data_IF_818860135819
#
_entry.id   IF_818860135819
#
_cell.length_a   1.000
_cell.length_b   1.000
_cell.length_c   1.000
_cell.angle_alpha   90.00
_cell.angle_beta   90.00
_cell.angle_gamma   90.00
#
_symmetry.space_group_name_H-M   'P 1'
#
loop_
_entity.id
_entity.type
_entity.pdbx_description
1 polymer ?
#
# COMPACT_ATOMS: atom_id res chain seq x y z
N UNK A 1 13.28 4.88 16.95
CA UNK A 1 13.35 3.26 16.57
C UNK A 1 11.71 2.89 16.35
N UNK A 2 11.10 3.13 15.68
CA UNK A 2 9.49 3.23 15.43
C UNK A 2 8.74 2.88 14.43
N UNK A 3 9.49 3.37 13.34
CA UNK A 3 8.72 3.62 11.58
C UNK A 3 9.12 2.65 10.56
N UNK A 4 10.20 1.95 11.51
CA UNK A 4 10.38 0.94 9.82
C UNK A 4 9.04 -0.75 9.94
N UNK A 5 8.90 -1.13 11.12
CA UNK A 5 8.19 -2.36 11.30
C UNK A 5 6.51 -2.09 10.18
N UNK A 6 5.98 -1.05 10.35
CA UNK A 6 4.62 -0.57 9.88
C UNK A 6 4.83 -0.82 8.20
N UNK A 7 6.36 -0.57 7.30
CA UNK A 7 5.59 -0.26 5.96
C UNK A 7 6.72 -1.80 5.37
N UNK A 8 6.80 -2.75 6.31
CA UNK A 8 7.17 -4.21 5.84
C UNK A 8 5.85 -4.84 4.97
N UNK A 9 6.25 -6.30 4.08
CA UNK A 9 5.08 -6.66 3.84
C UNK A 9 5.48 -7.94 3.42
N UNK A 10 4.94 -9.52 4.07
CA UNK A 10 5.21 -10.53 3.83
C UNK A 10 5.62 -11.00 2.58
N UNK A 11 7.04 -11.66 2.16
CA UNK A 11 6.70 -12.75 0.96
C UNK A 11 7.04 -14.05 1.75
N UNK A 12 6.22 -15.15 1.27
CA UNK A 12 6.04 -16.36 1.68
C UNK A 12 7.09 -17.28 0.53
N UNK A 13 7.96 -17.89 0.92
CA UNK A 13 9.03 -18.97 -0.01
C UNK A 13 8.24 -20.56 0.72
N UNK A 14 7.47 -21.27 -0.45
CA UNK A 14 6.96 -22.39 -0.59
C UNK A 14 8.35 -23.40 -0.85
N UNK A 15 8.84 -23.84 0.57
CA UNK A 15 9.67 -25.23 -0.11
C UNK A 15 8.77 -26.73 -0.41
N UNK A 16 9.19 -26.97 -1.54
CA UNK A 16 8.69 -28.70 -2.02
C UNK A 16 9.49 -30.12 -1.29
N UNK A 17 8.86 -30.74 -0.52
CA UNK A 17 9.47 -31.87 -0.11
C UNK A 17 8.92 -33.03 -1.30
N UNK A 18 9.64 -33.32 -2.42
CA UNK A 18 9.35 -34.36 -3.23
C UNK A 18 9.82 -35.68 -2.37
N UNK A 19 8.56 -35.60 -1.70
CA UNK A 19 8.44 -37.18 -1.16
C UNK A 19 7.36 -37.78 -1.99
N UNK A 20 7.50 -38.93 -2.48
CA UNK A 20 7.24 -40.11 -3.54
C UNK A 20 5.55 -40.38 -3.26
N UNK A 21 5.31 -39.96 -2.20
CA UNK A 21 3.50 -40.13 -1.75
C UNK A 21 2.79 -38.75 -1.85
N UNK A 22 3.43 -37.72 -2.45
CA UNK A 22 2.20 -36.07 -2.88
C UNK A 22 2.97 -35.02 -2.63
N UNK A 23 2.77 -33.94 -3.26
CA UNK A 23 3.27 -32.85 -2.96
C UNK A 23 2.99 -32.01 -1.52
N UNK A 24 4.28 -32.30 -0.54
CA UNK A 24 4.08 -31.89 0.74
C UNK A 24 4.41 -30.61 1.00
N UNK A 25 3.64 -29.47 0.88
CA UNK A 25 4.48 -27.75 0.73
C UNK A 25 4.41 -27.54 2.34
N UNK A 26 5.73 -27.01 3.31
CA UNK A 26 5.53 -26.20 4.46
C UNK A 26 6.34 -24.87 4.20
N UNK A 27 5.63 -23.97 4.73
CA UNK A 27 6.06 -22.83 5.37
C UNK A 27 6.84 -22.77 6.19
N UNK A 28 8.31 -22.62 6.08
CA UNK A 28 9.60 -22.73 6.95
C UNK A 28 9.56 -21.31 7.40
N UNK A 29 9.77 -20.16 6.18
CA UNK A 29 9.39 -18.79 7.05
C UNK A 29 8.51 -17.39 6.08
N UNK A 30 8.35 -16.85 6.61
CA UNK A 30 7.24 -15.57 6.46
C UNK A 30 8.58 -14.46 6.22
N UNK A 31 9.21 -14.31 5.28
CA UNK A 31 10.47 -13.51 5.47
C UNK A 31 9.17 -11.53 5.33
N UNK A 32 10.05 -10.87 5.17
CA UNK A 32 9.50 -9.43 5.75
C UNK A 32 10.39 -8.54 4.68
N UNK A 33 10.02 -7.44 4.01
CA UNK A 33 10.38 -6.46 2.94
C UNK A 33 9.84 -5.14 2.83
N UNK A 34 10.30 -4.07 3.00
CA UNK A 34 10.08 -3.14 2.86
C UNK A 34 9.20 -3.07 1.93
N UNK A 35 7.69 -2.38 1.80
CA UNK A 35 6.68 -2.10 0.81
C UNK A 35 7.61 -0.83 0.15
N UNK A 36 7.49 -1.13 -1.19
CA UNK A 36 7.86 0.30 -2.41
C UNK A 36 6.65 0.62 -2.21
N UNK A 37 6.99 2.19 -2.94
CA UNK A 37 6.00 3.34 -2.61
C UNK A 37 4.98 2.94 -3.18
N UNK A 38 4.62 2.71 -4.66
CA UNK A 38 3.22 2.22 -4.98
C UNK A 38 2.53 1.53 -3.97
N UNK A 39 3.06 0.61 -2.99
CA UNK A 39 2.56 -1.03 -2.20
C UNK A 39 1.80 0.29 -1.21
N UNK A 40 2.66 0.94 -0.45
CA UNK A 40 2.28 2.08 0.49
C UNK A 40 0.98 2.88 0.25
N UNK A 41 0.87 3.48 -0.86
CA UNK A 41 -0.43 4.53 -1.94
C UNK A 41 -1.47 3.40 -1.91
N UNK A 42 -0.94 2.25 -2.91
CA UNK A 42 -2.14 1.30 -2.92
C UNK A 42 -2.95 0.62 -1.62
N UNK A 43 -1.71 0.29 0.01
CA UNK A 43 -2.11 0.27 0.71
C UNK A 43 -3.19 0.91 1.82
N UNK A 44 -3.33 2.50 1.55
CA UNK A 44 -4.03 3.09 1.53
C UNK A 44 -4.89 4.16 0.99
N UNK A 45 -5.53 3.07 -0.33
CA UNK A 45 -6.66 2.85 -0.78
C UNK A 45 -6.48 4.34 -2.05
N UNK A 46 -5.37 4.87 -2.03
CA UNK A 46 -5.35 5.76 -3.48
C UNK A 46 -5.43 5.09 -4.87
N UNK A 47 -5.97 5.43 -5.55
CA UNK A 47 -6.01 4.61 -6.79
C UNK A 47 -4.84 4.40 -7.74
N UNK A 48 -5.08 3.57 -8.60
CA UNK A 48 -3.63 3.04 -9.58
C UNK A 48 -3.07 4.33 -10.41
N UNK A 49 -3.72 5.25 -10.58
CA UNK A 49 -3.03 6.34 -11.73
C UNK A 49 -2.62 7.27 -11.07
N UNK A 50 -3.18 7.34 -9.54
CA UNK A 50 -2.05 8.77 -8.36
C UNK A 50 -0.66 8.74 -9.03
N UNK A 51 -0.29 10.00 -9.24
CA UNK A 51 0.81 9.99 -9.73
C UNK A 51 1.85 10.37 -8.33
N UNK A 52 2.86 9.58 -7.72
CA UNK A 52 3.80 9.68 -7.01
C UNK A 52 5.12 10.30 -7.12
N UNK A 53 5.44 10.11 -8.39
CA UNK A 53 6.98 9.86 -8.65
C UNK A 53 7.70 11.04 -9.44
N UNK A 54 6.62 11.91 -10.12
CA UNK A 54 6.69 13.23 -10.48
C UNK A 54 5.86 14.38 -9.87
N UNK A 55 5.64 15.37 -10.22
CA UNK A 55 5.79 16.75 -10.37
C UNK A 55 5.16 16.98 -11.47
N UNK A 56 4.10 17.95 -11.46
CA UNK A 56 3.48 18.34 -12.92
C UNK A 56 4.05 19.08 -13.95
N UNK A 57 5.64 19.22 -13.51
CA UNK A 57 6.59 19.96 -14.90
C UNK A 57 7.46 18.62 -15.22
N UNK A 58 6.95 17.42 -14.65
CA UNK A 58 7.67 15.72 -14.98
C UNK A 58 8.95 15.91 -14.21
N UNK A 59 9.13 16.58 -13.09
CA UNK A 59 10.65 16.95 -12.03
C UNK A 59 10.17 15.18 -11.33
N UNK A 60 11.29 14.25 -11.53
CA UNK A 60 11.14 13.07 -10.75
C UNK A 60 11.42 13.64 -9.27
N UNK A 61 10.97 12.39 -8.37
CA UNK A 61 11.20 12.67 -6.69
C UNK A 61 11.94 11.14 -6.41
N UNK A 62 12.96 11.32 -5.38
CA UNK A 62 13.41 10.36 -4.94
C UNK A 62 12.79 9.56 -4.19
N UNK A 63 13.20 8.06 -3.94
CA UNK A 63 12.05 7.17 -3.32
C UNK A 63 11.61 7.71 -1.33
N UNK A 64 12.87 8.50 -1.36
CA UNK A 64 12.71 8.92 0.13
C UNK A 64 11.89 10.11 0.54
N UNK A 65 11.22 10.82 -0.73
CA UNK A 65 10.56 11.96 -1.09
C UNK A 65 8.99 11.46 -1.00
N UNK A 66 9.00 10.15 -1.84
CA UNK A 66 7.52 9.45 -2.33
C UNK A 66 6.95 9.23 -1.02
N UNK A 67 7.78 8.53 -0.06
CA UNK A 67 7.56 7.59 1.35
C UNK A 67 7.15 8.21 1.94
N UNK A 68 7.88 9.48 2.26
CA UNK A 68 7.53 10.63 3.08
C UNK A 68 6.38 11.06 2.93
N UNK A 69 5.91 11.74 1.55
CA UNK A 69 4.95 12.25 1.39
C UNK A 69 3.97 11.09 1.55
N UNK A 70 3.28 9.90 1.25
CA UNK A 70 3.09 9.13 1.75
C UNK A 70 2.09 9.19 3.02
N UNK A 71 3.47 8.82 4.16
CA UNK A 71 3.41 9.19 5.46
C UNK A 71 2.67 10.18 5.76
N UNK A 72 2.24 11.06 5.34
CA UNK A 72 1.95 12.14 5.88
C UNK A 72 0.81 12.61 4.79
N UNK A 73 -0.34 11.85 4.00
CA UNK A 73 -1.36 11.85 3.26
C UNK A 73 -2.17 11.20 4.40
N UNK A 74 -3.43 11.69 3.88
CA UNK A 74 -4.71 11.24 4.70
C UNK A 74 -5.15 10.27 3.53
N UNK A 75 -5.58 8.85 3.96
CA UNK A 75 -6.10 7.92 3.33
C UNK A 75 -7.76 8.39 2.85
N UNK A 76 -7.76 8.42 1.26
CA UNK A 76 -8.66 8.45 0.80
C UNK A 76 -10.15 8.08 1.38
N UNK A 77 -10.36 6.52 1.58
CA UNK A 77 -11.55 6.30 2.00
C UNK A 77 -11.62 6.67 3.08
N UNK A 78 -10.58 7.39 4.35
CA UNK A 78 -11.00 7.65 5.45
C UNK A 78 -11.59 9.34 5.39
N UNK A 79 -10.71 9.74 4.55
CA UNK A 79 -11.23 11.25 4.45
C UNK A 79 -13.04 10.86 3.69
N UNK A 80 -13.16 10.07 2.51
CA UNK A 80 -14.27 9.72 2.15
C UNK A 80 -15.69 9.63 3.45
N UNK A 81 -15.31 8.85 4.14
CA UNK A 81 -16.23 8.53 5.12
C UNK A 81 -16.70 10.00 6.31
N UNK A 82 -15.33 10.36 6.77
CA UNK A 82 -15.54 11.47 7.50
C UNK A 82 -16.50 12.90 6.75
N UNK A 83 -16.13 12.92 5.76
CA UNK A 83 -17.20 14.18 4.62
C UNK A 83 -18.98 13.36 4.90
N UNK A 84 -18.86 12.07 4.14
CA UNK A 84 -20.58 11.19 4.43
C UNK A 84 -21.02 11.26 5.87
N UNK A 85 -20.25 11.32 6.87
CA UNK A 85 -20.40 11.60 8.17
C UNK A 85 -21.23 12.67 8.43
N UNK A 86 -20.18 13.95 8.22
CA UNK A 86 -20.13 15.49 8.92
C UNK A 86 -20.93 16.11 7.78
N UNK A 87 -20.52 16.16 6.35
CA UNK A 87 -20.81 17.15 5.48
C UNK A 87 -21.95 16.51 4.43
N UNK A 88 -22.59 15.55 4.58
CA UNK A 88 -23.22 15.22 3.25
C UNK A 88 -23.74 16.04 1.89
N UNK A 89 -23.87 17.03 2.43
CA UNK A 89 -24.15 17.99 1.08
C UNK A 89 -22.85 18.65 0.16
N UNK A 90 -21.87 17.79 0.75
CA UNK A 90 -20.40 18.05 -0.19
C UNK A 90 -20.10 16.80 -0.60
N UNK A 91 -21.06 15.60 0.03
CA UNK A 91 -20.63 14.04 -0.63
C UNK A 91 -21.38 14.65 -2.23
N UNK A 92 -20.75 14.48 -2.91
CA UNK A 92 -21.47 14.17 -3.91
C UNK A 92 -21.86 12.86 -4.37
N UNK A 93 -22.92 12.63 -4.54
CA UNK A 93 -24.35 11.74 -5.25
C UNK A 93 -23.72 11.00 -6.12
N UNK A 94 -22.64 9.87 -6.38
CA UNK A 94 -22.22 9.49 -7.71
C UNK A 94 -23.61 8.78 -8.16
N UNK A 95 -24.44 9.53 -9.01
CA UNK A 95 -24.89 9.17 -10.67
C UNK A 95 -24.39 8.16 -10.75
N UNK A 96 -25.07 7.10 -10.92
CA UNK A 96 -24.71 5.79 -12.20
C UNK A 96 -24.93 5.63 -12.96
#
# INVERSE_FOLDING_TARGET
>A
MSIYYIRAQVQSVLIRNDSYLGNNYKILDIGMRMLQPHELYAAQGFPSNYIIDHDFYGKPYPKTEQVARCGNAVPPPFAEQLIRENLPEMSVAEGG
#
